data_IF_147783369888
#
_entry.id   IF_147783369888
#
_cell.length_a   1.000
_cell.length_b   1.000
_cell.length_c   1.000
_cell.angle_alpha   90.00
_cell.angle_beta   90.00
_cell.angle_gamma   90.00
#
_symmetry.space_group_name_H-M   'P 1'
#
loop_
_entity.id
_entity.type
_entity.pdbx_description
1 polymer ?
#
# COMPACT_ATOMS: atom_id res chain seq x y z
N UNK A 1 -1.07 4.04 -22.60
CA UNK A 1 -1.98 5.13 -21.71
C UNK A 1 -1.79 5.07 -20.28
N UNK A 2 -0.76 6.55 -19.94
CA UNK A 2 -0.21 6.47 -18.66
C UNK A 2 -1.50 7.10 -17.88
N UNK A 3 -2.40 7.00 -16.98
CA UNK A 3 -3.17 7.13 -15.96
C UNK A 3 -2.79 8.55 -14.75
N UNK A 4 -3.30 9.05 -14.70
CA UNK A 4 -3.02 10.33 -13.70
C UNK A 4 -2.55 9.84 -12.27
N UNK A 5 -3.91 8.63 -11.91
CA UNK A 5 -3.61 8.10 -10.89
C UNK A 5 -2.39 7.46 -10.88
N UNK A 6 -1.40 7.16 -11.51
CA UNK A 6 -0.82 6.04 -11.22
C UNK A 6 0.79 6.93 -10.81
N UNK A 7 1.11 8.13 -11.18
CA UNK A 7 1.84 9.01 -10.84
C UNK A 7 1.63 9.43 -9.68
N UNK A 8 0.04 9.56 -8.93
CA UNK A 8 -0.32 10.37 -7.67
C UNK A 8 0.15 9.09 -6.64
N UNK A 9 0.11 7.99 -7.35
CA UNK A 9 0.87 5.96 -6.28
C UNK A 9 2.03 6.47 -6.08
N UNK A 10 2.64 6.71 -7.23
CA UNK A 10 4.29 7.04 -7.35
C UNK A 10 4.84 8.04 -6.43
N UNK A 11 4.43 8.84 -6.43
CA UNK A 11 4.33 9.97 -5.48
C UNK A 11 4.57 9.99 -4.05
N UNK A 12 3.07 9.26 -3.88
CA UNK A 12 2.83 8.91 -2.58
C UNK A 12 3.35 7.79 -1.33
N UNK A 13 4.12 6.77 -2.25
CA UNK A 13 5.28 5.72 -1.94
C UNK A 13 6.42 6.69 -1.45
N UNK A 14 6.59 7.45 -2.43
CA UNK A 14 8.36 8.15 -2.72
C UNK A 14 8.30 9.12 -1.91
N UNK A 15 6.99 9.81 -1.08
CA UNK A 15 6.59 10.48 -0.07
C UNK A 15 6.46 10.07 1.34
N UNK A 16 6.11 9.02 1.09
CA UNK A 16 6.14 7.98 2.69
C UNK A 16 7.46 7.55 2.99
N UNK A 17 8.12 7.33 2.02
CA UNK A 17 9.53 6.84 1.92
C UNK A 17 10.93 7.75 2.07
N UNK A 18 10.50 9.03 1.90
CA UNK A 18 11.10 10.57 1.85
C UNK A 18 10.69 10.90 3.32
N UNK A 19 9.29 10.48 3.67
CA UNK A 19 9.30 11.01 5.25
C UNK A 19 10.06 10.49 6.25
N UNK A 20 10.32 9.00 6.10
CA UNK A 20 10.85 8.01 6.66
C UNK A 20 12.12 8.09 6.57
N UNK A 21 13.14 8.32 5.60
CA UNK A 21 14.28 8.98 5.77
C UNK A 21 14.66 10.31 6.23
N UNK A 22 13.56 11.37 6.66
CA UNK A 22 13.52 12.79 7.06
C UNK A 22 13.43 12.20 8.41
N UNK A 23 12.53 11.43 8.96
CA UNK A 23 12.28 10.80 10.23
C UNK A 23 13.57 10.30 10.66
N UNK A 24 13.96 9.86 10.37
CA UNK A 24 15.42 8.75 10.55
C UNK A 24 16.38 9.99 10.68
N UNK A 25 16.71 10.90 9.76
CA UNK A 25 17.58 11.75 9.80
C UNK A 25 17.29 12.42 10.90
N UNK A 26 16.23 13.39 11.44
CA UNK A 26 15.72 14.00 12.45
C UNK A 26 16.23 13.03 13.47
N UNK A 27 15.80 12.15 13.91
CA UNK A 27 15.95 10.67 14.79
C UNK A 27 17.69 10.48 15.33
N UNK A 28 18.51 10.64 13.95
CA UNK A 28 19.50 10.48 14.44
C UNK A 28 20.61 11.96 14.35
N UNK A 29 19.69 13.02 14.67
CA UNK A 29 20.39 14.62 14.59
C UNK A 29 19.91 14.99 16.38
N UNK A 30 18.57 14.68 16.87
CA UNK A 30 18.40 14.63 18.30
C UNK A 30 19.41 13.78 18.60
N UNK A 31 19.69 12.83 18.69
CA UNK A 31 20.47 12.00 19.56
C UNK A 31 21.40 12.40 20.00
N UNK A 32 21.88 13.05 18.62
CA UNK A 32 23.84 13.63 18.86
C UNK A 32 23.59 15.06 19.93
N UNK A 33 22.33 15.68 19.36
CA UNK A 33 22.05 16.70 20.05
C UNK A 33 22.08 16.63 21.54
N UNK A 34 21.20 16.13 21.83
CA UNK A 34 21.05 15.50 23.45
C UNK A 34 21.44 14.73 23.77
N UNK A 35 22.79 14.30 23.60
CA UNK A 35 23.93 13.56 24.54
C UNK A 35 23.54 11.81 24.59
N UNK A 36 22.33 11.40 23.96
CA UNK A 36 21.88 9.85 23.78
C UNK A 36 23.07 9.39 23.82
N UNK A 37 23.75 8.11 24.12
CA UNK A 37 25.11 7.32 24.30
C UNK A 37 24.66 6.70 22.98
N UNK A 38 26.49 7.18 22.17
CA UNK A 38 26.49 6.46 20.65
C UNK A 38 25.92 5.65 20.07
N UNK A 39 25.63 4.88 21.25
CA UNK A 39 24.87 2.67 20.95
C UNK A 39 23.80 3.10 20.79
N UNK A 40 23.05 4.36 20.99
CA UNK A 40 21.17 3.81 21.03
C UNK A 40 21.08 4.76 19.53
N UNK A 41 21.46 5.20 19.23
CA UNK A 41 21.04 6.00 18.06
C UNK A 41 20.58 5.25 17.15
N UNK A 42 21.15 4.22 16.64
CA UNK A 42 21.22 3.49 15.65
C UNK A 42 20.22 2.66 15.74
N UNK A 43 19.39 2.51 16.81
CA UNK A 43 18.69 1.37 17.09
C UNK A 43 17.20 2.04 16.97
N UNK A 44 16.92 3.32 17.39
CA UNK A 44 16.12 3.54 16.82
C UNK A 44 15.09 3.76 14.98
N UNK A 45 16.61 4.36 14.47
CA UNK A 45 16.30 4.44 13.37
C UNK A 45 15.60 2.80 12.70
N UNK A 46 16.37 1.96 12.74
CA UNK A 46 15.77 0.64 12.10
C UNK A 46 14.39 0.34 12.69
N UNK A 47 13.85 0.98 13.93
CA UNK A 47 12.31 0.64 14.51
C UNK A 47 11.60 2.02 13.68
N UNK A 48 12.11 2.93 13.11
CA UNK A 48 11.11 3.44 12.36
C UNK A 48 10.94 3.58 10.74
N UNK A 49 12.53 3.37 10.08
CA UNK A 49 12.56 2.18 8.82
C UNK A 49 11.29 1.02 8.83
N UNK A 50 11.38 0.09 9.82
CA UNK A 50 10.09 -0.78 9.67
C UNK A 50 8.91 -0.34 10.01
N UNK A 51 8.50 0.89 10.42
CA UNK A 51 7.04 1.45 10.44
C UNK A 51 6.52 1.92 9.26
N UNK A 52 7.27 2.50 8.30
CA UNK A 52 7.05 2.99 6.91
C UNK A 52 6.40 1.95 6.09
N UNK A 53 6.04 0.72 5.93
CA UNK A 53 5.69 -0.17 5.22
C UNK A 53 4.55 -0.19 5.91
N UNK A 54 4.16 -0.38 7.10
CA UNK A 54 2.92 -0.61 7.81
C UNK A 54 1.79 1.23 7.00
N UNK A 55 2.37 1.35 7.22
CA UNK A 55 1.63 3.20 6.39
C UNK A 55 1.33 3.02 5.46
N UNK A 56 2.21 2.50 4.42
CA UNK A 56 2.25 2.06 2.91
C UNK A 56 0.55 1.24 3.01
N UNK A 57 0.86 0.00 3.48
CA UNK A 57 -0.27 -1.39 3.87
C UNK A 57 -1.55 -0.76 4.24
N UNK A 58 -2.10 0.38 5.20
CA UNK A 58 -2.32 1.09 5.46
C UNK A 58 -3.85 2.00 4.44
N UNK A 59 -2.69 2.42 3.58
CA UNK A 59 -3.06 3.59 2.51
C UNK A 59 -3.55 2.28 1.52
N UNK A 60 -3.06 1.36 1.31
CA UNK A 60 -3.25 0.20 0.51
C UNK A 60 -4.62 -0.49 0.86
N UNK A 61 -4.87 -0.79 2.27
CA UNK A 61 -6.36 -0.79 2.68
C UNK A 61 -7.23 0.02 2.46
N UNK A 62 -7.30 0.87 2.19
CA UNK A 62 -8.23 2.19 1.74
C UNK A 62 -8.50 2.21 0.84
N UNK A 63 -7.61 2.04 -0.09
CA UNK A 63 -7.95 1.73 -1.36
C UNK A 63 -8.55 0.51 -1.82
N UNK A 64 -8.31 -0.54 -1.71
CA UNK A 64 -8.87 -1.85 -1.33
C UNK A 64 -10.75 -1.20 -1.05
N UNK A 65 -10.74 -1.55 0.23
CA UNK A 65 -12.34 -1.19 0.16
C UNK A 65 -13.06 -0.18 -1.09
N UNK A 66 -12.23 1.26 -0.89
CA UNK A 66 -12.48 1.88 -2.03
C UNK A 66 -13.51 1.05 -3.40
N UNK A 67 -12.60 0.11 -3.96
CA UNK A 67 -12.72 -0.77 -4.75
C UNK A 67 -14.50 -1.37 -4.46
N UNK A 68 -14.42 -1.73 -3.69
CA UNK A 68 -16.29 -2.41 -3.18
C UNK A 68 -17.14 -1.58 -3.75
N UNK A 69 -17.16 -0.07 -4.01
CA UNK A 69 -18.07 1.17 -3.99
C UNK A 69 -18.14 1.52 -5.21
N UNK A 70 -18.14 0.22 -6.31
CA UNK A 70 -18.38 0.68 -7.99
C UNK A 70 -19.60 0.16 -7.99
N UNK A 71 -20.29 1.21 -8.61
CA UNK A 71 -21.60 1.53 -9.26
C UNK A 71 -21.37 0.77 -10.48
N UNK A 72 -22.96 0.00 -11.06
CA UNK A 72 -23.04 -0.83 -12.71
C UNK A 72 -22.51 -1.64 -12.59
N UNK A 73 -21.81 -2.34 -11.65
CA UNK A 73 -21.84 -4.05 -11.52
C UNK A 73 -23.43 -5.02 -11.17
N UNK A 74 -23.14 -6.06 -12.21
CA UNK A 74 -24.41 -6.92 -12.37
C UNK A 74 -24.02 -7.57 -10.83
N UNK A 75 -25.41 -8.49 -10.23
CA UNK A 75 -25.22 -9.34 -8.97
C UNK A 75 -23.99 -10.12 -8.88
N UNK A 76 -23.60 -10.74 -9.91
CA UNK A 76 -22.48 -12.10 -10.22
C UNK A 76 -20.48 -11.60 -10.27
N UNK A 77 -20.97 -10.17 -10.56
CA UNK A 77 -19.59 -9.76 -10.95
C UNK A 77 -19.27 -9.09 -9.56
N UNK A 78 -20.51 -8.45 -8.61
CA UNK A 78 -20.04 -7.35 -7.34
C UNK A 78 -19.44 -8.76 -6.56
N UNK A 79 -19.95 -9.88 -6.73
CA UNK A 79 -19.85 -11.10 -5.84
C UNK A 79 -18.63 -11.63 -6.13
N UNK A 80 -18.21 -11.77 -7.22
CA UNK A 80 -16.55 -12.27 -7.29
C UNK A 80 -15.65 -10.96 -7.23
N UNK A 81 -16.08 -9.81 -7.57
CA UNK A 81 -15.07 -8.66 -7.31
C UNK A 81 -15.27 -8.87 -5.56
N UNK A 82 -16.01 -8.81 -4.50
CA UNK A 82 -16.31 -9.06 -3.37
C UNK A 82 -15.07 -9.97 -2.43
N UNK A 83 -15.35 -11.08 -3.23
CA UNK A 83 -14.70 -12.22 -2.91
C UNK A 83 -13.43 -11.67 -3.03
N UNK A 84 -12.68 -11.15 -4.11
CA UNK A 84 -11.02 -11.28 -4.74
C UNK A 84 -11.01 -10.52 -4.06
N UNK A 85 -11.05 -9.33 -3.35
CA UNK A 85 -11.21 -7.95 -2.33
C UNK A 85 -10.88 -8.45 -0.90
N UNK A 86 -12.22 -9.25 -0.48
CA UNK A 86 -11.88 -9.70 0.97
C UNK A 86 -10.73 -10.73 0.91
N UNK A 87 -10.33 -11.69 0.31
CA UNK A 87 -9.22 -12.69 0.43
C UNK A 87 -8.02 -11.83 0.40
N UNK A 88 -7.70 -10.33 -0.48
CA UNK A 88 -6.73 -9.40 -0.23
C UNK A 88 -6.71 -8.52 0.63
N UNK A 89 -7.46 -8.33 1.34
CA UNK A 89 -8.05 -7.57 2.44
C UNK A 89 -7.29 -8.29 3.42
N UNK A 90 -7.34 -9.32 3.73
CA UNK A 90 -7.01 -10.43 4.74
C UNK A 90 -5.56 -10.71 4.45
N UNK A 91 -5.01 -11.27 3.61
CA UNK A 91 -3.98 -10.73 3.06
C UNK A 91 -3.17 -9.08 3.69
N UNK A 92 -3.61 -8.66 3.19
CA UNK A 92 -3.11 -7.43 3.88
C UNK A 92 -3.29 -7.29 5.48
N UNK A 93 -4.03 -7.62 6.14
CA UNK A 93 -4.47 -7.70 7.37
C UNK A 93 -2.91 -8.62 7.95
N UNK A 94 -3.36 -9.54 7.70
CA UNK A 94 -2.14 -10.84 7.50
C UNK A 94 -0.67 -10.01 7.50
N UNK A 95 -0.09 -9.36 6.86
CA UNK A 95 0.96 -8.61 6.27
C UNK A 95 1.10 -7.49 7.37
N UNK A 96 0.02 -6.68 7.97
CA UNK A 96 0.29 -5.68 8.98
C UNK A 96 0.57 -6.61 10.23
N UNK A 97 0.11 -7.58 10.62
CA UNK A 97 0.38 -7.87 11.54
C UNK A 97 1.62 -8.59 11.73
N UNK A 98 2.12 -8.97 10.84
CA UNK A 98 3.49 -9.92 10.35
C UNK A 98 4.68 -8.55 10.58
N UNK A 99 3.92 -7.28 10.38
CA UNK A 99 5.51 -5.93 10.42
C UNK A 99 5.01 -5.69 12.02
N UNK A 100 3.99 -5.86 12.64
CA UNK A 100 3.93 -5.49 13.77
C UNK A 100 4.08 -6.55 14.94
N UNK A 101 4.50 -7.88 14.45
CA UNK A 101 5.33 -8.84 15.32
C UNK A 101 6.91 -8.63 14.53
N UNK A 102 6.96 -8.51 13.72
CA UNK A 102 8.85 -8.24 13.35
C UNK A 102 9.28 -7.08 13.62
N UNK A 103 8.51 -5.91 13.96
CA UNK A 103 9.06 -4.87 14.46
C UNK A 103 9.13 -4.99 15.65
N UNK A 104 8.34 -5.91 17.07
CA UNK A 104 8.05 -5.99 18.36
C UNK A 104 10.09 -6.66 18.44
N UNK A 105 9.80 -8.10 17.68
CA UNK A 105 10.97 -8.73 17.68
C UNK A 105 12.56 -7.75 17.31
N UNK A 106 12.64 -7.35 16.26
CA UNK A 106 13.45 -5.99 16.14
C UNK A 106 13.70 -5.15 17.57
N UNK A 107 12.98 -4.42 17.90
CA UNK A 107 12.85 -4.10 19.46
C UNK A 107 13.61 -4.71 20.57
N UNK A 108 13.11 -5.96 20.71
CA UNK A 108 13.32 -7.06 22.01
C UNK A 108 14.87 -7.02 21.60
N UNK A 109 14.97 -7.48 19.91
CA UNK A 109 16.20 -7.51 19.90
C UNK A 109 17.68 -6.91 19.90
N UNK A 110 17.19 -5.38 19.51
CA UNK A 110 17.57 -4.28 20.00
C UNK A 110 18.47 -3.94 21.37
N UNK A 111 17.15 -3.93 22.46
CA UNK A 111 17.29 -3.61 22.99
C UNK A 111 18.39 -4.86 24.10
N UNK A 112 18.12 -6.50 23.88
CA UNK A 112 18.81 -6.82 24.01
C UNK A 112 20.79 -6.86 24.15
N UNK A 113 20.65 -6.51 22.81
CA UNK A 113 21.94 -6.17 21.87
C UNK A 113 22.89 -4.68 22.90
N UNK A 114 22.02 -3.83 23.48
CA UNK A 114 22.29 -2.93 24.84
C UNK A 114 22.95 -3.14 25.77
N UNK A 115 22.93 -4.79 26.23
CA UNK A 115 23.46 -5.08 27.59
C UNK A 115 24.86 -5.87 26.88
N UNK A 116 24.89 -6.42 25.83
CA UNK A 116 26.33 -7.11 25.59
C UNK A 116 26.79 -7.10 24.09
N UNK A 117 27.93 -7.35 23.96
CA UNK A 117 29.29 -7.09 22.61
C UNK A 117 28.71 -7.94 21.63
N UNK A 118 28.64 -9.29 21.88
CA UNK A 118 28.18 -10.10 20.80
C UNK A 118 26.75 -9.96 20.22
N UNK A 119 26.10 -10.24 20.94
CA UNK A 119 24.54 -10.01 20.58
C UNK A 119 23.78 -8.44 19.51
N UNK A 120 24.86 -7.80 19.61
CA UNK A 120 24.51 -6.84 18.75
C UNK A 120 25.24 -7.14 17.10
N UNK A 121 25.19 -7.50 16.74
CA UNK A 121 26.25 -8.26 15.21
C UNK A 121 24.83 -9.31 15.03
N UNK A 122 24.57 -10.36 15.85
CA UNK A 122 23.23 -11.02 15.45
C UNK A 122 21.76 -10.43 15.37
N UNK A 123 21.70 -9.29 15.87
CA UNK A 123 20.68 -8.31 15.96
C UNK A 123 20.46 -7.33 14.99
N UNK A 124 21.93 -6.75 14.04
CA UNK A 124 21.89 -5.91 13.33
C UNK A 124 21.91 -6.81 11.73
N UNK A 125 22.21 -7.87 11.73
CA UNK A 125 21.90 -9.28 10.84
C UNK A 125 20.28 -9.72 10.60
N UNK A 126 19.73 -9.52 11.74
CA UNK A 126 18.01 -9.70 12.06
C UNK A 126 17.08 -8.70 11.40
N UNK A 127 18.07 -7.33 11.98
CA UNK A 127 17.07 -6.71 11.46
C UNK A 127 17.33 -6.33 9.61
N UNK A 128 18.53 -6.24 9.70
CA UNK A 128 19.12 -6.30 7.67
C UNK A 128 17.93 -7.14 7.36
N UNK A 129 17.69 -8.56 7.49
CA UNK A 129 17.05 -9.77 7.26
C UNK A 129 15.37 -9.29 7.46
N UNK A 130 14.47 -9.07 8.45
CA UNK A 130 13.13 -8.35 8.64
C UNK A 130 12.92 -6.68 7.75
N UNK A 131 14.21 -6.08 7.54
CA UNK A 131 13.65 -4.91 6.83
C UNK A 131 13.29 -5.16 5.32
N UNK A 132 14.66 -6.55 4.83
CA UNK A 132 14.57 -6.63 3.65
C UNK A 132 13.12 -7.67 3.58
N UNK A 133 12.75 -8.34 3.97
CA UNK A 133 11.79 -9.10 4.15
C UNK A 133 10.46 -8.50 3.61
N UNK A 134 10.68 -7.59 4.58
CA UNK A 134 9.44 -6.34 4.93
C UNK A 134 9.28 -5.31 3.90
N UNK A 135 10.00 -4.85 2.94
CA UNK A 135 10.41 -4.46 1.59
C UNK A 135 9.80 -5.37 0.49
N UNK A 136 10.36 -6.91 0.67
CA UNK A 136 9.48 -7.62 -0.37
C UNK A 136 7.81 -7.80 -0.42
N UNK A 137 7.57 -7.93 0.97
CA UNK A 137 6.13 -8.48 0.55
C UNK A 137 4.83 -7.07 0.47
N UNK A 138 5.77 -5.65 0.90
CA UNK A 138 5.31 -4.62 0.56
C UNK A 138 4.66 -4.78 -0.88
N UNK A 139 6.24 -4.52 -1.64
CA UNK A 139 5.94 -4.52 -2.75
C UNK A 139 5.14 -5.19 -3.85
N UNK A 140 5.67 -6.59 -2.99
CA UNK A 140 4.55 -7.85 -3.51
C UNK A 140 2.47 -7.34 -3.36
N UNK A 141 2.53 -6.66 -2.38
CA UNK A 141 1.18 -6.79 -2.23
C UNK A 141 0.49 -5.25 -2.74
N UNK A 142 1.73 -4.67 -2.91
CA UNK A 142 1.43 -3.36 -3.83
C UNK A 142 1.25 -3.56 -5.71
N UNK A 143 1.92 -4.47 -6.10
CA UNK A 143 1.89 -5.24 -7.35
C UNK A 143 0.52 -6.18 -7.45
N UNK A 144 -0.25 -6.34 -6.73
CA UNK A 144 -1.68 -6.97 -6.06
C UNK A 144 -2.41 -6.37 -6.24
N UNK A 145 -2.37 -4.90 -5.20
CA UNK A 145 -3.53 -4.06 -5.32
C UNK A 145 -3.48 -3.22 -6.82
N UNK A 146 -2.39 -3.07 -7.56
CA UNK A 146 -2.72 -2.64 -8.55
C UNK A 146 -3.11 -3.51 -9.96
N UNK A 147 -2.97 -4.33 -9.55
CA UNK A 147 -3.91 -5.19 -10.74
C UNK A 147 -5.14 -5.67 -10.54
N UNK A 148 -6.20 -5.31 -8.86
CA UNK A 148 -7.13 -5.04 -8.89
C UNK A 148 -7.94 -3.83 -8.99
N UNK A 149 -7.46 -2.99 -9.12
CA UNK A 149 -7.74 -1.11 -9.53
C UNK A 149 -7.58 -1.38 -10.95
N UNK A 150 -6.43 -1.60 -12.07
CA UNK A 150 -6.51 -2.15 -13.44
C UNK A 150 -7.56 -3.14 -13.64
N UNK A 151 -8.04 -3.93 -12.93
CA UNK A 151 -9.81 -4.88 -13.59
C UNK A 151 -11.00 -3.57 -13.12
N UNK A 152 -10.73 -2.88 -12.26
CA UNK A 152 -11.71 -2.13 -11.44
C UNK A 152 -11.79 -0.59 -12.67
N UNK A 153 -10.68 -0.25 -13.06
CA UNK A 153 -10.90 0.34 -14.51
C UNK A 153 -11.31 0.18 -15.60
N UNK A 154 -11.14 -1.40 -15.89
CA UNK A 154 -11.93 -2.07 -17.11
C UNK A 154 -13.17 -2.24 -17.03
N UNK A 155 -13.58 -2.35 -16.06
CA UNK A 155 -15.37 -2.55 -15.73
C UNK A 155 -15.76 -1.23 -16.05
N UNK A 156 -14.98 -0.31 -15.05
CA UNK A 156 -15.78 1.26 -15.43
C UNK A 156 -16.29 1.85 -16.66
N UNK A 157 -15.06 1.68 -17.32
CA UNK A 157 -14.93 1.50 -18.92
C UNK A 157 -16.11 0.97 -20.05
N UNK A 158 -16.03 -0.17 -19.17
CA UNK A 158 -17.46 -1.03 -20.20
C UNK A 158 -18.47 -0.30 -19.57
N UNK A 159 -18.66 0.13 -18.08
CA UNK A 159 -19.93 0.79 -18.29
C UNK A 159 -20.41 1.70 -18.80
N UNK A 160 -19.47 2.47 -19.40
CA UNK A 160 -19.26 3.97 -19.97
C UNK A 160 -19.26 3.84 -20.87
N UNK A 161 -18.71 2.56 -21.72
CA UNK A 161 -19.39 2.23 -23.25
C UNK A 161 -20.53 1.71 -23.58
N UNK A 162 -21.16 0.85 -22.76
CA UNK A 162 -22.24 0.66 -22.90
C UNK A 162 -23.75 1.80 -22.61
N UNK A 163 -23.09 2.52 -21.92
CA UNK A 163 -24.18 3.70 -21.66
C UNK A 163 -23.88 4.85 -22.72
N UNK A 164 -22.71 4.94 -23.27
CA UNK A 164 -22.49 5.58 -24.63
C UNK A 164 -22.93 5.05 -25.85
N UNK A 165 -23.19 3.36 -26.00
CA UNK A 165 -23.35 2.94 -26.61
C UNK A 165 -25.35 2.97 -27.07
N UNK A 166 -25.46 3.28 -26.07
CA UNK A 166 -27.31 2.95 -25.29
C UNK A 166 -27.63 4.85 -26.10
N UNK A 167 -26.72 5.52 -25.24
CA UNK A 167 -27.26 7.29 -25.70
C UNK A 167 -27.36 7.29 -27.49
N UNK A 168 -26.25 6.53 -27.99
CA UNK A 168 -26.22 6.99 -29.37
C UNK A 168 -27.82 6.02 -30.52
N UNK A 169 -27.88 4.63 -29.44
CA UNK A 169 -28.79 4.28 -30.27
C UNK A 169 -30.21 5.02 -29.62
N UNK A 170 -30.57 5.46 -28.57
CA UNK A 170 -31.55 6.05 -28.54
C UNK A 170 -31.84 7.19 -29.98
N UNK A 171 -30.29 7.76 -29.94
CA UNK A 171 -30.49 9.33 -30.60
C UNK A 171 -31.03 8.50 -32.30
N UNK A 172 -30.43 7.60 -32.26
CA UNK A 172 -30.56 6.98 -34.25
C UNK A 172 -32.31 6.32 -33.95
N UNK A 173 -32.64 6.22 -32.65
CA UNK A 173 -33.97 5.77 -33.09
C UNK A 173 -34.99 7.03 -33.18
N UNK A 174 -34.70 7.72 -32.41
CA UNK A 174 -35.38 8.93 -32.16
C UNK A 174 -35.80 10.16 -33.34
N UNK A 175 -34.52 9.89 -34.11
CA UNK A 175 -33.92 10.40 -35.61
C UNK A 175 -35.09 9.38 -36.63
N UNK A 176 -35.11 8.33 -36.66
CA UNK A 176 -35.75 7.13 -37.43
C UNK A 176 -37.29 7.95 -37.88
N UNK A 177 -37.70 8.09 -36.35
CA UNK A 177 -39.63 8.33 -36.34
C UNK A 177 -39.76 10.01 -36.42
N UNK A 178 -38.94 10.58 -36.40
CA UNK A 178 -38.95 12.12 -37.16
C UNK A 178 -39.45 11.79 -38.14
N UNK A 179 -40.82 12.37 -38.23
CA UNK A 179 -41.43 13.27 -39.66
C UNK A 179 -40.85 13.47 -41.01
N UNK A 180 -40.22 13.02 -42.07
CA UNK A 180 -39.35 13.34 -43.00
C UNK A 180 -40.65 14.69 -43.71
N UNK A 181 -40.28 16.05 -42.62
CA UNK A 181 -40.47 17.20 -43.31
C UNK A 181 -40.41 17.63 -45.32
#
# INVERSE_FOLDING_TARGET
>A
MNTPTKRWMESQVFLAGLSCLFFAGVCMLASNVLGVPDRATPLWTFCVIQIAPITALGILFGKLTDIRDIDGLTRTERRRLESLVNSKIRQLIFLIAFHVVAGLILALALYGASFGRPAVAYAFTLAGALIGLSVYFTVSAYVDVKHIAAFKTKIADRTREAKARASVMAKLIGKRDAPKA
#
